data_IF_002259533762
#
_entry.id   IF_002259533762
#
_cell.length_a   1.000
_cell.length_b   1.000
_cell.length_c   1.000
_cell.angle_alpha   90.00
_cell.angle_beta   90.00
_cell.angle_gamma   90.00
#
_symmetry.space_group_name_H-M   'P 1'
#
loop_
_entity.id
_entity.type
_entity.pdbx_description
1 polymer ?
#
# COMPACT_ATOMS: atom_id res chain seq x y z
N UNK A 1 19.39 -24.90 -6.87
CA UNK A 1 19.29 -23.53 -6.53
C UNK A 1 18.22 -24.01 -5.42
N UNK A 2 18.33 -22.93 -4.17
CA UNK A 2 17.33 -23.19 -3.15
C UNK A 2 15.90 -21.95 -3.49
N UNK A 3 14.71 -22.80 -3.15
CA UNK A 3 13.37 -22.16 -3.62
C UNK A 3 13.98 -20.50 -2.74
N UNK A 4 13.62 -19.35 -3.04
CA UNK A 4 13.32 -18.41 -2.39
C UNK A 4 12.17 -18.43 -1.18
N UNK A 5 12.53 -17.59 0.06
CA UNK A 5 11.32 -17.38 0.69
C UNK A 5 10.14 -16.71 0.35
N UNK A 6 9.02 -17.05 0.68
CA UNK A 6 8.26 -16.09 0.00
C UNK A 6 7.07 -15.71 1.42
N UNK A 7 6.61 -14.35 1.26
CA UNK A 7 5.68 -13.69 1.99
C UNK A 7 4.69 -13.65 1.71
N UNK A 8 3.83 -13.40 2.68
CA UNK A 8 1.96 -13.20 1.87
C UNK A 8 2.00 -11.57 2.34
N UNK A 9 0.56 -11.31 1.86
CA UNK A 9 0.35 -9.98 1.90
C UNK A 9 0.08 -9.30 3.41
N UNK A 10 -0.45 -10.10 4.32
CA UNK A 10 -0.48 -9.74 5.80
C UNK A 10 0.59 -9.62 6.36
N UNK A 11 1.50 -10.52 6.28
CA UNK A 11 3.30 -10.08 6.57
C UNK A 11 4.09 -9.17 5.96
N UNK A 12 3.79 -8.86 4.22
CA UNK A 12 4.27 -7.25 4.28
C UNK A 12 3.44 -6.46 4.98
N UNK A 13 2.25 -6.44 5.51
CA UNK A 13 1.81 -5.53 5.93
C UNK A 13 2.24 -5.38 7.27
N UNK A 14 2.29 -6.48 7.66
CA UNK A 14 2.62 -6.45 9.44
C UNK A 14 4.37 -5.64 9.44
N UNK A 15 5.04 -5.70 8.72
CA UNK A 15 6.66 -5.04 8.25
C UNK A 15 6.51 -3.39 7.90
N UNK A 16 4.53 -3.03 7.67
CA UNK A 16 5.09 -1.59 7.29
C UNK A 16 5.10 -1.12 5.59
N UNK A 17 5.25 -2.49 4.97
CA UNK A 17 5.94 -2.29 3.67
C UNK A 17 4.72 -1.98 2.95
N UNK A 18 3.16 -2.69 3.27
CA UNK A 18 1.99 -2.03 2.24
C UNK A 18 2.02 -0.74 2.37
N UNK A 19 2.15 0.20 3.36
CA UNK A 19 1.17 1.72 3.80
C UNK A 19 2.85 2.15 2.48
N UNK A 20 4.13 1.86 2.82
CA UNK A 20 5.08 2.59 2.12
C UNK A 20 5.14 2.39 0.38
N UNK A 21 4.65 1.06 0.05
CA UNK A 21 4.34 0.97 -1.40
C UNK A 21 3.23 1.86 -1.69
N UNK A 22 2.48 1.72 -1.11
CA UNK A 22 0.79 2.93 -1.38
C UNK A 22 1.60 4.40 -1.34
N UNK A 23 2.43 4.87 -0.25
CA UNK A 23 2.91 5.66 -0.18
C UNK A 23 3.70 6.16 -1.41
N UNK A 24 4.85 5.62 -1.27
CA UNK A 24 5.75 6.05 -2.14
C UNK A 24 5.46 6.04 -3.58
N UNK A 25 4.78 4.72 -3.83
CA UNK A 25 4.80 4.22 -5.82
C UNK A 25 2.69 4.80 -6.22
N UNK A 26 2.50 3.84 -5.58
CA UNK A 26 1.06 3.71 -5.48
C UNK A 26 -0.15 4.74 -6.10
N UNK A 27 -0.37 5.88 -4.47
CA UNK A 27 -0.70 6.91 -4.27
C UNK A 27 -0.14 8.32 -5.38
N UNK A 28 0.85 8.28 -6.06
CA UNK A 28 1.36 8.91 -6.29
C UNK A 28 0.87 9.05 -7.61
N UNK A 29 0.29 7.75 -8.23
CA UNK A 29 -0.19 7.28 -9.52
C UNK A 29 -2.17 7.47 -9.34
N UNK A 30 -2.17 7.85 -8.54
CA UNK A 30 -4.16 7.60 -8.06
C UNK A 30 -4.31 6.18 -7.78
N UNK A 31 -3.38 5.41 -7.24
CA UNK A 31 -4.26 3.74 -6.57
C UNK A 31 -3.44 3.71 -5.51
N UNK A 32 -4.20 2.58 -5.45
CA UNK A 32 -4.01 2.05 -3.44
C UNK A 32 -4.19 0.50 -3.95
N UNK A 33 -3.18 -0.36 -3.24
CA UNK A 33 -3.57 -1.49 -3.31
C UNK A 33 -3.89 -1.79 -1.63
N UNK A 34 -4.99 -2.87 -1.32
CA UNK A 34 -5.38 -3.07 -0.53
C UNK A 34 -5.22 -4.60 -0.22
N UNK A 35 -5.14 -5.06 1.47
CA UNK A 35 -5.32 -7.00 1.37
C UNK A 35 -6.62 -7.07 2.06
N UNK A 36 -7.08 -7.86 2.27
CA UNK A 36 -7.99 -8.65 2.80
C UNK A 36 -7.25 -9.35 3.95
N UNK A 37 -7.53 -8.74 5.29
CA UNK A 37 -6.67 -9.07 6.88
C UNK A 37 -7.28 -10.62 6.73
N UNK A 38 -8.42 -11.27 6.79
CA UNK A 38 -9.04 -12.51 7.28
C UNK A 38 -8.26 -13.71 6.17
N UNK A 39 -8.10 -13.57 5.04
CA UNK A 39 -7.75 -14.06 4.01
C UNK A 39 -5.71 -14.03 3.20
N UNK A 40 -5.33 -12.87 3.77
CA UNK A 40 -4.12 -12.29 3.30
C UNK A 40 -3.94 -12.17 2.07
N UNK A 41 -4.84 -11.98 1.22
CA UNK A 41 -4.69 -11.65 -0.66
C UNK A 41 -5.50 -10.34 -0.77
N UNK A 42 -4.72 -9.98 -1.88
CA UNK A 42 -4.85 -8.59 -2.15
C UNK A 42 -5.51 -9.08 -3.43
N UNK A 43 -6.89 -8.09 -3.43
CA UNK A 43 -8.12 -8.07 -4.95
C UNK A 43 -7.19 -7.45 -5.62
N UNK A 44 -6.23 -6.50 -5.49
CA UNK A 44 -5.84 -5.87 -6.50
C UNK A 44 -5.99 -3.99 -6.00
N UNK A 45 -5.68 -2.80 -6.84
CA UNK A 45 -5.84 -1.81 -6.37
C UNK A 45 -7.03 -1.31 -7.28
N UNK A 46 -7.08 0.03 -5.86
CA UNK A 46 -8.55 0.90 -5.94
C UNK A 46 -7.85 2.03 -7.05
N UNK A 47 -8.79 2.65 -7.80
CA UNK A 47 -8.47 3.72 -8.64
C UNK A 47 -9.02 4.97 -7.98
N UNK A 48 -8.05 6.28 -7.98
CA UNK A 48 -8.95 7.19 -7.57
C UNK A 48 -10.11 7.96 -9.02
N UNK A 49 -10.60 8.47 -8.51
CA UNK A 49 -11.40 9.29 -9.25
C UNK A 49 -11.26 11.06 -9.27
N UNK A 50 -10.17 11.30 -8.39
CA UNK A 50 -10.30 13.00 -8.47
C UNK A 50 -8.63 12.75 -8.59
N UNK A 51 -7.62 11.90 -8.69
CA UNK A 51 -6.11 11.80 -8.96
C UNK A 51 -5.59 11.18 -7.67
N UNK A 52 -4.03 11.64 -7.16
CA UNK A 52 -3.54 11.14 -6.33
C UNK A 52 -4.09 10.80 -4.69
N UNK A 53 -3.89 9.71 -4.22
CA UNK A 53 -4.05 9.27 -2.47
C UNK A 53 -3.00 10.10 -1.73
N UNK A 54 -3.53 10.63 -0.66
CA UNK A 54 -2.49 10.99 0.47
C UNK A 54 -3.10 10.21 1.75
N UNK A 55 -1.94 10.10 2.43
CA UNK A 55 -2.28 9.70 3.94
C UNK A 55 -2.71 11.23 4.63
N UNK A 56 -3.18 10.91 5.62
CA UNK A 56 -3.66 11.73 6.31
C UNK A 56 -2.24 12.75 7.30
N UNK A 57 -1.63 11.95 7.57
CA UNK A 57 -0.41 12.39 8.25
C UNK A 57 0.54 13.11 7.14
N UNK A 58 0.47 13.09 5.95
CA UNK A 58 1.42 13.55 5.36
C UNK A 58 0.58 14.97 4.86
N UNK A 59 -0.80 15.23 5.05
CA UNK A 59 -1.15 16.24 4.63
C UNK A 59 -1.14 17.45 5.35
N UNK A 60 -0.82 16.74 6.72
CA UNK A 60 -0.38 17.94 7.76
C UNK A 60 1.09 18.65 7.60
N UNK A 61 2.34 18.64 7.00
CA UNK A 61 3.44 18.86 6.67
C UNK A 61 3.80 20.16 6.01
N UNK A 62 2.56 20.52 4.58
CA UNK A 62 2.70 21.18 3.93
C UNK A 62 1.79 22.75 4.39
N UNK A 63 1.82 22.85 6.14
CA UNK A 63 0.94 23.90 6.52
C UNK A 63 2.08 24.67 7.09
N UNK A 64 3.69 24.53 6.89
CA UNK A 64 4.68 25.42 7.78
C UNK A 64 5.19 26.61 6.28
#
# INVERSE_FOLDING_TARGET
MNKPEMIDWNEISRRGLLVRINREIMHPLGLAVCRDPATGTSPGAVVSDDGPWVYPDDVAEDSK
#
